data_IF_528502833957
#
_entry.id   IF_528502833957
#
_cell.length_a   1.000
_cell.length_b   1.000
_cell.length_c   1.000
_cell.angle_alpha   90.00
_cell.angle_beta   90.00
_cell.angle_gamma   90.00
#
_symmetry.space_group_name_H-M   'P 1'
#
loop_
_entity.id
_entity.type
_entity.pdbx_description
1 polymer ?
#
# COMPACT_ATOMS: atom_id res chain seq x y z
N UNK A 1 25.82 -54.62 26.83
CA UNK A 1 24.43 -53.71 27.76
C UNK A 1 24.80 -52.82 27.82
N UNK A 2 23.64 -51.99 27.22
CA UNK A 2 23.25 -50.33 27.89
C UNK A 2 24.76 -49.41 27.49
N UNK A 3 24.50 -48.75 26.22
CA UNK A 3 23.59 -47.35 25.53
C UNK A 3 24.10 -45.72 26.51
N UNK A 4 24.31 -45.50 25.72
CA UNK A 4 24.26 -43.99 26.45
C UNK A 4 24.58 -42.79 24.42
N UNK A 5 24.43 -42.60 23.57
CA UNK A 5 22.90 -41.61 23.31
C UNK A 5 23.49 -39.99 23.74
N UNK A 6 24.12 -39.28 22.59
CA UNK A 6 24.34 -38.12 22.67
C UNK A 6 23.53 -37.40 21.12
N UNK A 7 22.32 -37.40 20.74
CA UNK A 7 21.93 -37.11 19.16
C UNK A 7 21.34 -35.54 19.70
N UNK A 8 22.11 -34.61 19.16
CA UNK A 8 21.91 -33.77 19.53
C UNK A 8 20.67 -33.11 18.75
N UNK A 9 19.64 -32.55 19.17
CA UNK A 9 18.52 -32.61 18.67
C UNK A 9 18.37 -30.88 18.14
N UNK A 10 19.05 -30.61 16.93
CA UNK A 10 18.80 -29.00 16.76
C UNK A 10 17.23 -28.49 16.15
N UNK A 11 16.82 -28.23 17.55
CA UNK A 11 15.31 -27.07 16.94
C UNK A 11 15.88 -26.65 16.33
N UNK A 12 15.40 -26.64 14.85
CA UNK A 12 14.88 -25.66 13.75
C UNK A 12 13.50 -25.05 14.33
N UNK A 13 13.52 -24.03 14.58
CA UNK A 13 12.28 -23.18 14.79
C UNK A 13 12.01 -22.50 13.38
N UNK A 14 11.26 -23.06 12.40
CA UNK A 14 10.24 -22.80 11.36
C UNK A 14 9.76 -21.80 11.48
N UNK A 15 9.82 -20.25 11.76
CA UNK A 15 9.54 -19.07 11.89
C UNK A 15 8.42 -19.56 10.35
N UNK A 16 7.71 -19.50 10.41
CA UNK A 16 6.42 -19.36 9.45
C UNK A 16 6.26 -17.72 8.93
N UNK A 17 7.18 -17.22 8.24
CA UNK A 17 6.75 -15.58 8.00
C UNK A 17 5.13 -15.59 8.00
N UNK A 18 4.04 -15.43 8.20
CA UNK A 18 2.73 -15.10 7.85
C UNK A 18 2.93 -13.67 6.60
N UNK A 19 2.28 -14.29 5.38
CA UNK A 19 2.29 -13.02 4.22
C UNK A 19 1.48 -12.61 5.07
N UNK A 20 1.38 -11.40 5.10
CA UNK A 20 0.46 -10.06 5.96
C UNK A 20 -0.61 -10.10 4.55
N UNK A 21 -1.26 -10.91 4.58
CA UNK A 21 -2.62 -10.60 3.75
C UNK A 21 -3.30 -9.01 4.04
N UNK A 22 -3.67 -8.51 3.14
CA UNK A 22 -4.25 -7.08 3.29
C UNK A 22 -5.64 -7.07 4.13
N UNK A 23 -5.79 -7.06 5.27
CA UNK A 23 -6.46 -6.94 6.01
C UNK A 23 -7.35 -6.02 6.45
N UNK A 24 -8.80 -6.26 6.35
CA UNK A 24 -9.58 -4.88 6.70
C UNK A 24 -9.62 -4.11 7.34
N UNK A 25 -9.12 -3.10 7.28
CA UNK A 25 -9.03 -1.74 8.60
C UNK A 25 -10.10 -1.76 9.14
N UNK A 26 -9.09 -1.55 10.57
CA UNK A 26 -10.27 -0.85 11.69
C UNK A 26 -12.06 -0.29 11.27
N UNK A 27 -11.81 0.81 10.55
CA UNK A 27 -12.66 1.43 9.76
C UNK A 27 -14.08 0.61 9.19
N UNK A 28 -13.48 -0.48 8.69
CA UNK A 28 -14.88 -1.53 8.42
C UNK A 28 -16.14 -1.80 9.77
N UNK A 29 -15.35 -1.71 10.59
CA UNK A 29 -16.48 -1.72 12.34
C UNK A 29 -17.44 -1.07 12.20
N UNK A 30 -18.66 -1.39 12.47
CA UNK A 30 -19.58 -0.07 12.05
C UNK A 30 -21.09 -1.13 12.11
N UNK A 31 -22.07 0.02 11.35
CA UNK A 31 -23.51 -0.47 11.05
C UNK A 31 -23.61 -0.80 9.53
N UNK A 32 -24.25 -1.86 9.32
CA UNK A 32 -24.31 -1.96 7.92
C UNK A 32 -25.94 -2.78 8.11
N UNK A 33 -26.64 -2.35 6.51
CA UNK A 33 -27.95 -2.53 6.61
C UNK A 33 -28.67 -2.78 5.12
N UNK A 34 -29.63 -3.47 4.60
CA UNK A 34 -29.66 -3.12 2.97
C UNK A 34 -31.40 -2.51 3.11
N UNK A 35 -31.01 -1.07 2.31
CA UNK A 35 -31.88 0.75 2.58
C UNK A 35 -33.59 -0.24 1.55
N UNK A 36 -33.40 -1.14 1.03
CA UNK A 36 -34.31 -1.62 0.04
C UNK A 36 -35.29 -2.40 1.10
N UNK A 37 -34.52 -2.91 1.94
CA UNK A 37 -35.11 -4.34 3.27
C UNK A 37 -34.98 -3.50 4.54
N UNK A 38 -35.07 -1.64 4.57
CA UNK A 38 -35.06 -1.39 5.61
C UNK A 38 -36.04 -1.84 6.88
N UNK A 39 -35.37 -1.88 8.04
CA UNK A 39 -35.55 -2.88 8.99
C UNK A 39 -35.05 -3.99 10.05
N UNK A 40 -34.03 -4.32 8.99
CA UNK A 40 -32.77 -5.18 9.66
C UNK A 40 -31.09 -4.94 10.10
N UNK A 41 -30.31 -5.60 9.90
CA UNK A 41 -29.38 -5.11 9.73
C UNK A 41 -27.94 -5.95 10.61
N UNK A 42 -26.93 -5.63 10.39
CA UNK A 42 -25.19 -6.09 10.89
C UNK A 42 -25.07 -4.95 11.87
N UNK A 43 -24.15 -5.53 13.07
CA UNK A 43 -23.12 -4.97 13.24
C UNK A 43 -21.98 -5.70 13.42
N UNK A 44 -20.50 -5.17 12.46
CA UNK A 44 -19.44 -5.52 12.26
C UNK A 44 -18.57 -4.96 13.35
N UNK A 45 -17.91 -5.81 13.83
CA UNK A 45 -16.60 -5.78 14.59
C UNK A 45 -15.31 -6.28 14.41
N UNK A 46 -14.42 -5.68 13.97
CA UNK A 46 -13.00 -6.68 13.33
C UNK A 46 -12.10 -6.59 14.76
N UNK A 47 -12.25 -7.87 15.78
CA UNK A 47 -11.80 -7.86 17.03
C UNK A 47 -10.47 -7.39 16.79
N UNK A 48 -9.54 -8.20 15.80
CA UNK A 48 -8.16 -7.87 15.61
C UNK A 48 -8.30 -8.71 13.90
N UNK A 49 -6.87 -8.41 13.38
CA UNK A 49 -6.89 -8.37 12.00
C UNK A 49 -7.34 -10.18 11.05
N UNK A 50 -7.47 -10.73 11.77
CA UNK A 50 -8.06 -12.34 11.10
C UNK A 50 -9.17 -12.61 11.96
N UNK A 51 -9.85 -11.76 12.80
CA UNK A 51 -11.01 -12.27 13.42
C UNK A 51 -11.63 -11.21 13.65
N UNK A 52 -13.38 -11.57 12.90
CA UNK A 52 -14.29 -10.96 13.25
C UNK A 52 -15.93 -11.13 14.44
N UNK A 53 -16.19 -10.22 14.51
CA UNK A 53 -17.25 -10.47 15.18
C UNK A 53 -18.63 -9.95 14.52
N UNK A 54 -19.40 -10.60 13.99
CA UNK A 54 -21.01 -10.02 13.24
C UNK A 54 -21.99 -10.75 13.78
N UNK A 55 -22.85 -9.38 14.16
CA UNK A 55 -24.07 -9.54 14.75
C UNK A 55 -25.53 -9.29 13.91
N UNK A 56 -26.07 -9.93 13.07
CA UNK A 56 -27.03 -9.98 12.36
C UNK A 56 -28.45 -10.23 13.02
N UNK A 57 -28.73 -8.32 12.88
CA UNK A 57 -30.47 -8.86 13.35
C UNK A 57 -31.55 -8.79 12.50
N UNK A 58 -32.19 -9.80 12.60
CA UNK A 58 -33.03 -10.31 11.87
C UNK A 58 -34.67 -10.86 12.16
N UNK A 59 -35.15 -11.07 11.26
CA UNK A 59 -36.41 -11.53 11.45
C UNK A 59 -36.73 -13.35 11.66
N UNK A 60 -37.33 -14.41 12.21
CA UNK A 60 -37.74 -15.42 11.92
C UNK A 60 -38.72 -15.42 10.96
N UNK A 61 -38.89 -16.74 10.40
CA UNK A 61 -40.36 -16.88 9.38
C UNK A 61 -41.96 -16.71 9.86
N UNK A 62 -41.69 -16.54 11.40
CA UNK A 62 -43.32 -16.12 12.07
C UNK A 62 -42.98 -14.47 12.03
N UNK A 63 -41.64 -13.81 11.96
CA UNK A 63 -42.00 -12.25 12.02
C UNK A 63 -41.38 -11.72 13.46
N UNK A 64 -40.85 -12.83 14.49
CA UNK A 64 -40.46 -12.19 15.57
C UNK A 64 -38.92 -11.38 15.30
N UNK A 65 -38.40 -10.75 16.16
CA UNK A 65 -36.83 -10.64 15.84
C UNK A 65 -35.79 -11.83 16.27
N UNK A 66 -35.00 -11.64 15.34
CA UNK A 66 -33.89 -12.88 15.87
C UNK A 66 -32.75 -12.35 15.94
N UNK A 67 -31.69 -12.61 16.63
CA UNK A 67 -30.36 -12.32 16.53
C UNK A 67 -29.38 -13.07 16.24
N UNK A 68 -28.50 -13.46 14.95
CA UNK A 68 -27.31 -14.25 14.71
C UNK A 68 -25.88 -13.67 15.23
N UNK A 69 -25.43 -14.59 16.00
CA UNK A 69 -23.59 -14.15 16.23
C UNK A 69 -22.99 -14.80 15.58
N UNK A 70 -22.00 -14.08 14.48
CA UNK A 70 -21.37 -14.91 13.33
C UNK A 70 -19.75 -14.67 14.10
N UNK A 71 -19.18 -15.44 14.29
CA UNK A 71 -17.72 -15.56 14.52
C UNK A 71 -16.72 -15.79 13.31
N UNK A 72 -16.42 -15.13 13.09
CA UNK A 72 -15.92 -14.57 11.19
C UNK A 72 -14.25 -14.76 10.94
N UNK A 73 -13.54 -15.41 10.45
CA UNK A 73 -12.20 -15.62 9.77
C UNK A 73 -12.12 -14.05 9.14
N UNK A 74 -11.52 -13.51 8.97
CA UNK A 74 -10.95 -12.00 7.95
C UNK A 74 -9.76 -12.66 7.23
N UNK A 75 -10.46 -12.98 5.85
CA UNK A 75 -9.64 -13.42 4.61
C UNK A 75 -9.52 -12.32 3.35
N UNK A 76 -8.64 -11.26 3.18
CA UNK A 76 -8.96 -10.37 1.94
C UNK A 76 -10.01 -9.22 2.56
N UNK A 77 -10.86 -9.43 1.73
CA UNK A 77 -12.30 -8.40 1.76
C UNK A 77 -13.26 -9.27 2.33
N UNK A 78 -13.12 -10.19 2.94
CA UNK A 78 -13.92 -11.24 3.26
C UNK A 78 -14.04 -11.55 5.03
N UNK A 79 -15.35 -11.64 5.66
CA UNK A 79 -15.55 -12.25 7.18
C UNK A 79 -16.36 -13.15 6.59
N UNK A 80 -15.79 -14.73 6.82
CA UNK A 80 -16.65 -15.94 6.74
C UNK A 80 -16.36 -16.64 8.18
N UNK A 81 -17.74 -17.22 8.64
CA UNK A 81 -17.90 -17.76 9.63
C UNK A 81 -19.31 -18.39 10.05
N UNK A 82 -19.43 -19.08 11.15
CA UNK A 82 -20.57 -19.75 11.26
C UNK A 82 -21.52 -19.02 12.31
N UNK A 83 -22.87 -18.82 12.29
CA UNK A 83 -23.88 -18.08 12.85
C UNK A 83 -24.71 -19.07 13.70
N UNK A 84 -24.88 -18.57 14.96
CA UNK A 84 -25.49 -19.18 16.24
C UNK A 84 -26.88 -18.57 16.35
N UNK A 85 -27.48 -19.19 16.75
CA UNK A 85 -29.14 -18.28 17.01
C UNK A 85 -29.39 -18.46 18.44
N UNK A 86 -28.73 -17.74 19.66
CA UNK A 86 -28.85 -17.90 20.76
C UNK A 86 -30.48 -17.81 21.49
N UNK A 87 -31.14 -18.65 21.89
CA UNK A 87 -32.13 -18.70 22.44
C UNK A 87 -32.70 -19.38 24.00
N UNK A 88 -33.82 -19.00 24.76
CA UNK A 88 -33.99 -19.71 25.76
C UNK A 88 -34.07 -18.99 27.23
N UNK A 89 -32.83 -18.37 27.62
CA UNK A 89 -32.79 -16.97 28.33
C UNK A 89 -33.95 -16.29 28.29
N UNK A 90 -34.13 -15.50 29.54
CA UNK A 90 -35.37 -14.35 29.77
C UNK A 90 -35.33 -13.29 30.65
N UNK A 91 -35.23 -12.09 29.90
CA UNK A 91 -35.06 -10.71 30.38
C UNK A 91 -35.35 -10.78 32.00
N UNK A 92 -34.89 -10.67 32.57
CA UNK A 92 -34.60 -10.36 34.07
C UNK A 92 -34.52 -12.05 35.14
N UNK A 93 -34.67 -12.73 34.38
CA UNK A 93 -34.37 -14.70 34.58
C UNK A 93 -33.45 -15.00 33.84
N UNK A 94 -32.21 -14.34 34.34
CA UNK A 94 -30.72 -14.72 33.87
C UNK A 94 -30.47 -16.64 34.21
N UNK A 95 -30.78 -17.76 34.02
CA UNK A 95 -30.61 -18.51 34.26
C UNK A 95 -29.79 -19.34 32.97
N UNK A 96 -28.15 -19.48 33.36
CA UNK A 96 -27.75 -20.34 32.29
C UNK A 96 -27.91 -21.64 31.77
N UNK A 97 -28.65 -22.72 32.90
CA UNK A 97 -29.46 -23.95 32.15
C UNK A 97 -30.09 -23.42 31.30
N UNK A 98 -31.43 -22.73 30.80
CA UNK A 98 -31.56 -22.14 29.84
C UNK A 98 -31.03 -21.76 28.98
N UNK A 99 -29.75 -21.67 28.12
CA UNK A 99 -29.27 -21.33 26.92
C UNK A 99 -28.86 -21.93 26.17
N UNK A 100 -29.48 -21.89 25.45
CA UNK A 100 -29.06 -22.68 23.71
C UNK A 100 -28.56 -21.48 22.82
N UNK A 101 -27.48 -22.01 22.22
CA UNK A 101 -27.32 -21.16 21.05
C UNK A 101 -26.60 -22.79 19.64
N UNK A 102 -27.57 -22.66 19.18
CA UNK A 102 -27.49 -23.48 18.21
C UNK A 102 -27.23 -23.03 16.88
N UNK A 103 -26.16 -23.82 16.13
CA UNK A 103 -25.69 -23.42 14.53
C UNK A 103 -27.25 -23.44 13.81
N UNK A 104 -27.31 -21.86 13.45
CA UNK A 104 -28.19 -21.18 12.48
C UNK A 104 -27.88 -21.68 10.66
N UNK A 105 -25.90 -21.50 10.65
CA UNK A 105 -25.96 -21.69 8.76
C UNK A 105 -24.40 -21.27 8.87
N UNK A 106 -23.81 -21.10 7.68
CA UNK A 106 -22.56 -20.02 7.03
C UNK A 106 -23.04 -18.69 6.83
N UNK A 107 -22.23 -17.70 7.30
CA UNK A 107 -22.46 -16.59 6.87
C UNK A 107 -21.19 -15.88 6.00
N UNK A 108 -21.25 -15.43 5.11
CA UNK A 108 -20.12 -14.64 4.07
C UNK A 108 -20.27 -13.18 4.06
N UNK A 109 -19.78 -12.03 4.42
CA UNK A 109 -20.17 -10.80 4.47
C UNK A 109 -18.61 -10.30 3.41
N UNK A 110 -18.69 -10.02 1.99
CA UNK A 110 -17.90 -9.69 1.66
C UNK A 110 -18.12 -7.78 0.82
N UNK A 111 -16.76 -6.90 1.68
CA UNK A 111 -17.06 -5.87 1.64
C UNK A 111 -16.14 -4.72 -0.53
N UNK A 112 -16.83 -4.26 -0.80
CA UNK A 112 -17.00 -3.76 -2.21
C UNK A 112 -15.95 -2.64 -1.98
N UNK A 113 -16.70 -2.22 -1.04
CA UNK A 113 -15.75 -0.60 -0.14
C UNK A 113 -15.96 -0.38 0.94
N UNK A 114 -15.73 1.04 1.21
CA UNK A 114 -16.11 1.35 2.57
C UNK A 114 -17.80 1.62 3.16
N UNK A 115 -18.75 1.33 1.92
CA UNK A 115 -19.94 1.70 1.74
C UNK A 115 -21.02 0.71 1.64
N UNK A 116 -20.49 0.02 0.69
CA UNK A 116 -20.97 -1.19 0.23
C UNK A 116 -20.52 -2.36 0.28
N UNK A 117 -21.48 -3.40 0.68
CA UNK A 117 -20.89 -4.93 0.81
C UNK A 117 -21.90 -6.01 0.16
N UNK A 118 -21.53 -7.20 0.23
CA UNK A 118 -22.69 -8.36 -0.13
C UNK A 118 -22.70 -8.95 1.11
N UNK A 119 -23.41 -9.32 1.40
CA UNK A 119 -23.99 -10.79 2.45
C UNK A 119 -24.26 -11.78 2.13
N UNK A 120 -24.14 -12.84 2.05
CA UNK A 120 -24.35 -14.08 2.05
C UNK A 120 -24.43 -15.11 2.83
N UNK A 121 -25.47 -16.19 2.66
CA UNK A 121 -25.71 -16.74 3.86
C UNK A 121 -26.19 -18.40 3.31
N UNK A 122 -25.88 -19.56 4.09
CA UNK A 122 -26.10 -20.80 3.70
C UNK A 122 -26.64 -21.45 5.14
N UNK A 123 -28.38 -21.29 5.44
CA UNK A 123 -28.82 -21.74 6.92
C UNK A 123 -29.00 -23.48 6.29
N UNK A 124 -28.47 -24.02 7.59
CA UNK A 124 -28.58 -25.12 8.19
C UNK A 124 -29.96 -25.63 8.47
N UNK A 125 -31.00 -24.84 8.30
CA UNK A 125 -32.34 -24.69 8.82
C UNK A 125 -33.46 -24.02 7.31
N UNK A 126 -33.73 -25.52 6.91
CA UNK A 126 -34.52 -25.67 5.21
C UNK A 126 -35.55 -23.84 4.91
N UNK A 127 -36.29 -23.99 6.66
CA UNK A 127 -37.66 -22.85 6.64
C UNK A 127 -36.48 -21.22 6.29
N UNK A 128 -35.19 -21.38 6.25
CA UNK A 128 -34.32 -20.11 5.67
C UNK A 128 -33.47 -19.77 4.58
N UNK A 129 -32.69 -21.19 4.30
CA UNK A 129 -32.41 -21.66 3.13
C UNK A 129 -31.51 -20.58 2.67
N UNK A 130 -30.68 -20.70 1.45
CA UNK A 130 -29.96 -19.93 1.09
C UNK A 130 -29.88 -18.88 0.67
N UNK A 131 -29.16 -17.41 0.52
CA UNK A 131 -30.02 -16.35 -0.21
C UNK A 131 -28.31 -15.06 -0.50
N UNK A 132 -28.72 -14.32 -0.54
CA UNK A 132 -27.41 -13.53 -0.69
C UNK A 132 -28.34 -11.77 -0.74
N UNK A 133 -28.29 -10.77 -0.10
CA UNK A 133 -28.32 -9.03 -0.64
C UNK A 133 -27.27 -8.11 -0.21
N UNK A 134 -26.79 -7.06 -1.06
CA UNK A 134 -26.32 -5.79 -0.87
C UNK A 134 -26.77 -5.39 0.69
N UNK A 135 -25.43 -4.87 1.10
CA UNK A 135 -25.96 -4.01 2.39
C UNK A 135 -24.96 -2.97 1.90
N UNK A 136 -25.72 -1.48 3.24
CA UNK A 136 -24.57 -0.19 2.84
C UNK A 136 -24.56 0.27 4.33
N UNK A 137 -23.38 0.48 4.32
CA UNK A 137 -23.05 1.27 5.78
C UNK A 137 -24.13 2.27 6.02
N UNK A 138 -24.79 1.95 7.13
CA UNK A 138 -25.32 3.06 8.41
C UNK A 138 -24.82 3.90 8.87
N UNK A 139 -23.24 3.46 9.59
CA UNK A 139 -22.58 4.53 10.45
C UNK A 139 -21.17 3.99 10.70
N UNK A 140 -20.29 5.15 10.31
CA UNK A 140 -18.99 4.92 10.48
C UNK A 140 -18.59 5.01 11.96
N UNK A 141 -17.23 4.41 12.49
CA UNK A 141 -16.97 4.31 13.87
C UNK A 141 -16.23 5.96 13.64
N UNK A 142 -16.44 6.33 14.85
CA UNK A 142 -15.42 7.54 14.60
C UNK A 142 -14.10 7.59 14.89
N UNK A 143 -13.42 8.48 14.26
CA UNK A 143 -11.85 8.22 14.34
C UNK A 143 -11.18 6.86 14.04
N UNK A 144 -11.76 5.93 13.35
CA UNK A 144 -11.19 4.78 12.22
C UNK A 144 -11.37 5.31 10.96
N UNK A 145 -10.22 5.39 10.27
CA UNK A 145 -10.30 5.78 8.89
C UNK A 145 -11.28 4.29 7.98
N UNK A 146 -12.21 4.24 7.26
CA UNK A 146 -12.65 3.33 6.56
C UNK A 146 -11.86 3.48 5.05
N UNK A 147 -11.09 2.77 4.91
CA UNK A 147 -10.47 2.25 3.41
C UNK A 147 -10.12 0.83 3.45
N UNK A 148 -11.09 0.35 3.05
CA UNK A 148 -10.33 -1.37 2.56
C UNK A 148 -9.61 -0.93 1.04
N UNK A 149 -8.59 -2.03 1.48
CA UNK A 149 -7.66 -2.47 0.64
C UNK A 149 -8.66 -2.30 -0.87
N UNK A 150 -8.20 -1.52 -2.16
CA UNK A 150 -8.82 -1.51 -3.28
C UNK A 150 -8.43 -3.03 -3.79
N UNK A 151 -9.82 -3.13 -4.82
CA UNK A 151 -10.20 -4.04 -5.19
C UNK A 151 -8.76 -5.15 -5.99
N UNK A 152 -9.12 -6.11 -5.55
CA UNK A 152 -8.19 -7.47 -5.94
C UNK A 152 -7.50 -7.56 -7.43
N UNK A 153 -6.19 -7.77 -7.50
CA UNK A 153 -4.81 -8.08 -8.21
C UNK A 153 -3.56 -7.35 -8.55
N UNK A 154 -3.89 -5.93 -8.06
CA UNK A 154 -3.02 -5.40 -7.65
C UNK A 154 -1.85 -5.57 -5.90
N UNK A 155 -0.74 -5.96 -5.78
CA UNK A 155 -0.77 -6.29 -4.96
C UNK A 155 0.27 -4.89 -4.37
N UNK A 156 -0.11 -4.27 -3.43
CA UNK A 156 0.73 -2.78 -2.95
C UNK A 156 2.14 -4.06 -2.31
N UNK A 157 3.43 -3.13 -2.57
CA UNK A 157 4.20 -3.71 -2.05
C UNK A 157 5.32 -2.66 -3.01
N UNK A 158 6.53 -3.52 -2.82
CA UNK A 158 7.70 -3.05 -3.79
C UNK A 158 7.88 -4.29 -4.56
N UNK A 159 8.33 -3.26 -6.18
CA UNK A 159 8.19 -4.06 -7.25
C UNK A 159 9.41 -3.67 -7.97
N UNK A 160 10.18 -4.36 -8.77
CA UNK A 160 11.62 -4.51 -9.97
C UNK A 160 11.11 -4.35 -11.25
N UNK A 161 11.92 -4.00 -11.73
CA UNK A 161 11.51 -3.55 -13.02
C UNK A 161 12.54 -3.06 -14.12
N UNK A 162 12.36 -2.88 -15.29
CA UNK A 162 13.38 -2.28 -16.15
C UNK A 162 12.71 -1.40 -17.15
N UNK A 163 13.49 -0.52 -17.51
CA UNK A 163 13.35 0.67 -18.46
C UNK A 163 14.21 0.37 -19.74
N UNK A 164 13.43 0.25 -20.94
CA UNK A 164 14.28 0.27 -22.10
C UNK A 164 13.39 0.90 -23.26
N UNK A 165 14.87 1.39 -23.99
CA UNK A 165 14.51 2.19 -25.25
C UNK A 165 14.76 1.34 -26.32
N UNK A 166 14.31 1.10 -27.69
CA UNK A 166 14.51 0.61 -28.72
C UNK A 166 15.76 0.27 -29.22
N UNK A 167 16.57 0.96 -28.97
CA UNK A 167 18.20 0.73 -29.49
C UNK A 167 19.35 0.13 -28.88
N UNK A 168 19.40 0.82 -26.88
CA UNK A 168 20.67 0.07 -26.50
C UNK A 168 20.51 0.42 -24.85
N UNK A 169 19.90 0.80 -24.08
CA UNK A 169 19.40 1.47 -22.66
C UNK A 169 18.68 0.16 -22.11
N UNK A 170 18.85 -0.59 -20.88
CA UNK A 170 18.38 -1.55 -20.08
C UNK A 170 18.96 -0.83 -18.62
N UNK A 171 17.82 -0.04 -18.40
CA UNK A 171 18.09 -0.12 -16.51
C UNK A 171 17.38 -0.36 -15.45
N UNK A 172 17.88 -0.97 -14.96
CA UNK A 172 16.73 -1.39 -13.30
C UNK A 172 16.03 0.06 -13.17
N UNK A 173 15.05 -0.84 -12.71
CA UNK A 173 13.80 -0.08 -12.24
C UNK A 173 13.53 -0.10 -10.58
N UNK A 174 12.97 0.89 -9.75
CA UNK A 174 12.63 0.41 -8.21
C UNK A 174 11.14 1.36 -8.62
N UNK A 175 9.74 0.43 -8.03
CA UNK A 175 8.93 0.98 -7.69
C UNK A 175 8.23 0.73 -6.45
N UNK A 176 6.81 1.42 -5.89
CA UNK A 176 6.08 0.97 -5.07
C UNK A 176 4.96 1.03 -5.72
N UNK A 177 3.78 0.05 -5.25
CA UNK A 177 2.34 0.20 -5.83
C UNK A 177 2.15 0.27 -4.58
N UNK A 178 0.97 1.18 -4.72
CA UNK A 178 0.25 1.78 -2.74
C UNK A 178 -0.74 1.22 -2.61
N UNK A 179 -2.04 1.07 -1.61
CA UNK A 179 -2.92 0.38 -1.55
C UNK A 179 -3.81 1.07 -2.53
N UNK A 180 -4.02 2.11 -3.65
CA UNK A 180 -4.55 2.62 -4.17
C UNK A 180 -4.22 2.02 -5.88
N UNK A 181 -3.40 1.10 -5.82
CA UNK A 181 -2.77 0.43 -6.74
C UNK A 181 -2.17 1.44 -7.81
N UNK A 182 -1.94 2.35 -7.16
CA UNK A 182 -0.37 3.79 -7.73
C UNK A 182 0.65 3.08 -7.65
N UNK A 183 1.22 3.45 -9.07
CA UNK A 183 2.66 2.85 -8.89
C UNK A 183 3.76 4.47 -9.23
N UNK A 184 4.49 3.99 -8.36
CA UNK A 184 5.36 5.28 -7.93
C UNK A 184 6.65 4.63 -7.75
N UNK A 185 7.69 5.04 -8.90
CA UNK A 185 8.96 4.38 -9.70
C UNK A 185 9.69 5.57 -9.94
N UNK A 186 11.44 4.65 -10.07
CA UNK A 186 12.08 5.53 -10.72
C UNK A 186 13.62 4.27 -11.34
N UNK A 187 14.28 5.34 -12.29
CA UNK A 187 15.54 4.16 -12.38
C UNK A 187 16.55 4.07 -11.80
N UNK A 188 17.08 2.97 -11.28
CA UNK A 188 18.30 2.78 -10.59
C UNK A 188 19.38 3.07 -11.27
N UNK A 189 19.92 3.56 -12.14
CA UNK A 189 20.83 3.16 -13.00
C UNK A 189 22.09 3.70 -12.40
N UNK A 190 23.15 3.72 -13.38
CA UNK A 190 24.74 3.96 -12.58
C UNK A 190 25.16 5.38 -11.80
N UNK A 191 24.06 6.13 -11.73
CA UNK A 191 23.94 7.70 -11.52
C UNK A 191 22.56 7.97 -11.07
N UNK A 192 21.59 7.30 -9.83
CA UNK A 192 20.54 7.26 -9.69
C UNK A 192 19.62 8.45 -9.19
N UNK A 193 20.26 9.29 -8.80
CA UNK A 193 20.10 10.40 -8.18
C UNK A 193 20.20 11.75 -8.91
N UNK A 194 19.25 12.78 -9.48
CA UNK A 194 19.50 13.73 -10.18
C UNK A 194 20.64 14.86 -10.01
N UNK A 195 21.51 15.01 -11.25
CA UNK A 195 23.15 15.44 -10.41
C UNK A 195 23.02 16.83 -11.71
N UNK A 196 23.83 17.83 -11.50
CA UNK A 196 24.14 19.02 -12.08
C UNK A 196 24.79 18.76 -13.02
N UNK A 197 24.28 17.97 -13.98
CA UNK A 197 25.28 17.52 -15.55
C UNK A 197 25.63 18.24 -16.00
N UNK A 198 26.00 19.52 -16.92
CA UNK A 198 26.30 20.33 -17.65
C UNK A 198 26.32 20.09 -18.96
N UNK A 199 26.50 18.69 -19.31
CA UNK A 199 26.62 18.15 -20.65
C UNK A 199 26.94 16.52 -20.55
N UNK A 200 25.98 15.74 -21.59
CA UNK A 200 26.14 14.50 -22.17
C UNK A 200 25.40 13.48 -21.62
N UNK A 201 25.03 13.49 -19.14
CA UNK A 201 24.66 12.12 -19.55
C UNK A 201 23.31 12.33 -19.16
N UNK A 202 22.82 10.90 -19.07
CA UNK A 202 21.35 10.81 -19.07
C UNK A 202 20.93 11.21 -17.56
N UNK A 203 19.78 11.47 -17.59
CA UNK A 203 18.84 11.90 -16.81
C UNK A 203 17.73 10.78 -16.48
N UNK A 204 17.93 10.30 -14.96
CA UNK A 204 16.64 9.07 -14.72
C UNK A 204 15.73 9.55 -15.41
N UNK A 205 14.52 8.29 -15.44
CA UNK A 205 13.16 8.64 -15.22
C UNK A 205 12.34 8.49 -13.97
N UNK A 206 11.54 9.18 -13.61
CA UNK A 206 10.30 9.06 -12.67
C UNK A 206 9.01 8.36 -13.58
N UNK A 207 8.61 7.43 -13.05
CA UNK A 207 7.09 7.45 -13.65
C UNK A 207 6.41 6.74 -12.54
N UNK A 208 5.06 7.64 -12.80
CA UNK A 208 3.97 7.77 -11.63
C UNK A 208 2.94 7.05 -12.65
N UNK A 209 2.26 5.92 -12.08
CA UNK A 209 1.41 5.20 -12.96
C UNK A 209 -0.36 4.94 -11.93
N UNK A 210 -1.24 4.83 -12.76
CA UNK A 210 -2.33 4.53 -12.32
C UNK A 210 -3.46 3.51 -12.78
N UNK A 211 -4.60 3.35 -12.37
CA UNK A 211 -5.47 2.11 -13.27
C UNK A 211 -5.96 3.49 -13.38
N UNK A 212 -6.74 2.89 -14.90
CA UNK A 212 -7.51 3.90 -15.74
C UNK A 212 -9.18 4.03 -15.36
N UNK A 213 -9.63 3.14 -14.68
CA UNK A 213 -10.95 3.14 -13.96
C UNK A 213 -10.70 1.83 -12.79
N UNK A 214 -11.18 2.22 -11.43
CA UNK A 214 -11.58 1.75 -10.49
C UNK A 214 -11.81 -0.05 -10.55
N UNK A 215 -12.44 -0.25 -12.18
CA UNK A 215 -13.09 -1.43 -11.98
C UNK A 215 -12.35 -2.09 -13.18
N UNK A 216 -11.17 -1.17 -13.97
CA UNK A 216 -9.89 -2.04 -14.87
C UNK A 216 -8.86 -1.99 -14.32
N UNK A 217 -9.01 -3.15 -13.54
CA UNK A 217 -7.24 -3.59 -13.04
C UNK A 217 -6.31 -3.71 -13.89
N UNK A 218 -6.08 -3.99 -15.09
CA UNK A 218 -5.29 -4.10 -15.87
C UNK A 218 -4.99 -3.21 -16.87
N UNK A 219 -5.88 -2.40 -16.82
CA UNK A 219 -5.40 -0.76 -17.86
C UNK A 219 -4.82 0.26 -16.64
N UNK A 220 -3.57 0.56 -17.41
CA UNK A 220 -2.91 1.53 -16.57
C UNK A 220 -2.63 2.76 -17.05
N UNK A 221 -3.06 3.77 -16.68
CA UNK A 221 -2.06 5.17 -17.40
C UNK A 221 -1.32 5.71 -16.52
N UNK A 222 -0.37 6.59 -16.78
CA UNK A 222 0.32 7.33 -16.38
C UNK A 222 1.44 8.64 -16.72
N UNK A 223 2.67 8.94 -16.31
CA UNK A 223 3.40 9.59 -16.75
C UNK A 223 5.09 9.12 -16.37
N UNK A 224 6.22 9.33 -17.76
CA UNK A 224 7.15 9.16 -17.24
C UNK A 224 7.66 11.05 -17.62
N UNK A 225 8.67 11.22 -16.81
CA UNK A 225 9.51 12.55 -16.58
C UNK A 225 10.55 12.21 -15.90
N UNK A 226 11.87 13.31 -16.85
CA UNK A 226 12.78 13.05 -16.10
C UNK A 226 13.34 13.76 -15.02
N UNK A 227 14.26 13.30 -14.03
CA UNK A 227 14.66 13.98 -13.04
C UNK A 227 15.06 15.13 -13.49
N UNK A 228 14.51 16.44 -12.95
CA UNK A 228 15.88 17.80 -12.90
C UNK A 228 15.89 18.91 -12.19
N UNK A 229 15.44 18.28 -10.91
CA UNK A 229 14.83 19.20 -9.81
C UNK A 229 16.36 19.62 -9.41
N UNK A 230 17.32 19.27 -9.50
CA UNK A 230 19.01 19.79 -8.83
C UNK A 230 19.00 21.15 -9.50
N UNK A 231 18.45 21.38 -10.90
CA UNK A 231 18.81 23.20 -11.52
C UNK A 231 17.83 23.78 -11.02
N UNK A 232 17.85 24.96 -10.16
CA UNK A 232 16.94 25.86 -10.56
C UNK A 232 16.45 27.16 -11.39
N UNK A 233 17.23 26.69 -12.86
CA UNK A 233 16.97 27.81 -13.65
C UNK A 233 16.71 26.90 -15.35
N UNK A 234 16.43 25.44 -14.92
CA UNK A 234 16.44 24.50 -15.88
C UNK A 234 14.84 25.01 -16.39
N UNK A 235 14.67 24.97 -17.30
CA UNK A 235 12.94 25.81 -17.57
C UNK A 235 12.58 24.32 -18.54
N UNK A 236 13.44 23.00 -18.59
CA UNK A 236 13.55 22.25 -19.47
C UNK A 236 11.88 21.08 -18.66
N UNK A 237 11.05 20.89 -19.60
CA UNK A 237 9.55 20.15 -19.09
C UNK A 237 9.36 19.15 -19.88
N UNK A 238 9.94 18.19 -19.50
CA UNK A 238 10.22 16.58 -20.13
C UNK A 238 8.81 15.73 -18.95
N UNK A 239 8.01 16.51 -19.45
CA UNK A 239 6.23 14.59 -19.30
C UNK A 239 6.16 14.25 -20.25
N UNK A 240 5.87 13.06 -20.24
CA UNK A 240 5.21 12.03 -21.24
C UNK A 240 4.38 11.28 -20.67
N UNK A 241 3.04 11.03 -21.63
CA UNK A 241 2.08 10.57 -21.38
C UNK A 241 2.48 9.09 -21.35
N UNK A 242 2.17 8.01 -20.25
CA UNK A 242 2.81 6.77 -20.27
C UNK A 242 1.17 5.84 -19.88
N UNK A 243 0.97 4.63 -20.76
CA UNK A 243 -0.16 4.18 -21.17
C UNK A 243 0.63 2.82 -21.27
N UNK A 244 -0.21 1.40 -20.54
CA UNK A 244 0.02 0.27 -20.82
C UNK A 244 -0.77 -0.99 -19.84
N UNK A 245 -0.36 -1.79 -19.40
CA UNK A 245 -1.38 -2.47 -18.90
C UNK A 245 -0.57 -3.17 -17.45
N UNK A 246 -1.28 -3.63 -16.03
CA UNK A 246 -1.02 -4.82 -15.67
C UNK A 246 -1.41 -6.20 -15.92
N UNK A 247 -0.21 -7.01 -15.86
CA UNK A 247 -0.29 -8.25 -15.20
C UNK A 247 -0.70 -9.35 -14.73
N UNK A 248 -2.32 -8.90 -14.35
CA UNK A 248 -3.15 -10.14 -13.29
C UNK A 248 -2.64 -10.39 -12.60
N UNK A 249 -3.17 -11.69 -11.52
CA UNK A 249 -2.72 -12.02 -9.73
C UNK A 249 -1.43 -12.52 -9.86
N UNK A 250 -0.72 -12.94 -10.67
CA UNK A 250 0.90 -13.15 -10.74
C UNK A 250 1.58 -12.19 -10.48
N UNK A 251 0.92 -10.55 -10.29
CA UNK A 251 1.75 -9.01 -10.45
C UNK A 251 2.76 -8.91 -11.62
N UNK A 252 2.63 -7.49 -11.82
CA UNK A 252 3.53 -6.60 -12.74
C UNK A 252 2.95 -6.14 -13.75
N UNK A 253 3.69 -5.84 -14.62
CA UNK A 253 2.69 -4.84 -15.80
C UNK A 253 3.88 -4.11 -16.07
N UNK A 254 3.51 -3.19 -17.61
CA UNK A 254 3.85 -2.52 -18.67
C UNK A 254 3.48 -1.25 -18.83
N UNK A 255 4.21 -0.10 -19.07
CA UNK A 255 3.84 1.22 -19.68
C UNK A 255 4.90 1.19 -20.75
N UNK A 256 4.23 1.97 -21.61
CA UNK A 256 5.11 2.78 -22.91
C UNK A 256 5.12 4.52 -22.52
N UNK A 257 6.05 5.03 -23.34
CA UNK A 257 5.69 6.42 -23.57
C UNK A 257 6.95 6.50 -24.93
N UNK A 258 6.35 7.84 -25.31
CA UNK A 258 7.40 8.61 -26.60
C UNK A 258 8.20 9.54 -25.95
N UNK A 259 8.88 9.68 -25.96
CA UNK A 259 9.96 11.23 -25.83
C UNK A 259 10.00 12.03 -26.44
N UNK A 260 10.57 13.48 -26.42
CA UNK A 260 10.55 14.30 -27.69
C UNK A 260 11.22 13.96 -28.76
N UNK A 261 11.85 12.94 -28.86
CA UNK A 261 12.62 12.50 -30.08
C UNK A 261 11.34 11.41 -31.00
N UNK A 262 10.72 11.53 -30.58
CA UNK A 262 9.91 10.30 -31.13
C UNK A 262 10.55 8.89 -30.55
N UNK A 263 11.23 8.87 -29.67
CA UNK A 263 11.94 7.46 -29.35
C UNK A 263 10.82 6.45 -27.90
N UNK A 264 10.39 5.31 -28.70
CA UNK A 264 9.62 4.67 -27.97
C UNK A 264 10.51 3.59 -26.32
N UNK A 265 9.89 4.65 -25.43
CA UNK A 265 10.35 3.91 -24.36
C UNK A 265 9.37 2.67 -23.60
N UNK A 266 10.09 1.54 -22.85
CA UNK A 266 9.01 0.57 -22.29
C UNK A 266 9.54 0.59 -21.10
N UNK A 267 8.65 0.88 -19.95
CA UNK A 267 9.03 0.09 -18.40
C UNK A 267 8.23 -1.26 -18.36
N UNK A 268 8.73 -2.21 -17.87
CA UNK A 268 8.57 -3.32 -17.68
C UNK A 268 8.48 -3.43 -15.70
N UNK A 269 7.61 -3.97 -15.02
CA UNK A 269 7.90 -4.21 -13.59
C UNK A 269 6.96 -5.76 -13.33
N UNK A 270 7.39 -6.29 -12.20
CA UNK A 270 6.96 -7.54 -11.40
C UNK A 270 7.14 -7.30 -9.83
N UNK A 271 6.37 -7.95 -9.22
CA UNK A 271 6.59 -7.62 -7.59
C UNK A 271 8.07 -8.17 -7.52
N UNK A 272 8.53 -7.93 -6.40
CA UNK A 272 9.86 -7.40 -5.80
C UNK A 272 9.78 -9.08 -4.98
N UNK A 273 10.84 -10.12 -5.13
CA UNK A 273 10.72 -11.81 -4.32
C UNK A 273 11.42 -11.16 -3.30
N UNK A 274 11.20 -12.15 -1.81
CA UNK A 274 11.57 -12.04 -0.43
C UNK A 274 13.43 -12.08 -0.45
N UNK A 275 14.23 -12.63 -2.07
CA UNK A 275 15.46 -12.28 -2.16
C UNK A 275 15.88 -10.67 -2.96
N UNK A 276 15.18 -10.11 -3.22
CA UNK A 276 14.95 -8.77 -3.65
C UNK A 276 14.97 -7.84 -2.84
N UNK A 277 14.63 -8.16 -1.45
CA UNK A 277 14.82 -6.95 -0.59
C UNK A 277 13.72 -6.79 -0.06
N UNK A 278 12.95 -6.11 1.22
CA UNK A 278 11.44 -6.28 1.72
C UNK A 278 11.39 -4.58 2.10
N UNK A 279 10.13 -4.07 2.08
CA UNK A 279 9.86 -2.81 2.22
C UNK A 279 10.00 -3.31 4.35
N UNK A 280 10.44 -2.11 4.37
CA UNK A 280 10.06 -1.47 6.54
C UNK A 280 9.05 -1.29 6.54
N UNK A 281 8.36 -2.12 7.34
CA UNK A 281 7.13 -1.93 7.38
C UNK A 281 6.66 -2.41 9.23
N UNK A 282 5.96 -2.01 10.24
CA UNK A 282 5.16 -0.44 10.08
C UNK A 282 6.18 0.16 10.48
N UNK A 283 6.50 1.88 9.26
CA UNK A 283 6.99 2.35 9.38
C UNK A 283 6.63 3.77 10.46
N UNK A 284 7.51 4.79 11.17
CA UNK A 284 7.24 5.32 12.16
C UNK A 284 7.88 7.00 12.00
N UNK A 285 7.47 8.26 12.13
CA UNK A 285 7.74 9.15 12.42
C UNK A 285 9.03 9.14 13.09
N UNK A 286 9.40 8.26 14.27
CA UNK A 286 10.42 8.16 14.96
C UNK A 286 11.23 7.55 14.53
N UNK A 287 10.92 6.33 13.73
CA UNK A 287 12.27 5.44 12.78
C UNK A 287 12.49 5.81 11.94
N UNK A 288 11.88 7.20 11.00
CA UNK A 288 12.45 7.89 10.22
C UNK A 288 13.18 9.09 10.32
N UNK A 289 13.11 9.30 11.96
CA UNK A 289 14.06 10.73 12.04
C UNK A 289 15.38 10.55 12.56
N UNK A 290 15.91 11.04 11.14
CA UNK A 290 17.18 11.18 11.59
C UNK A 290 18.10 11.92 10.01
N UNK A 291 19.16 11.90 9.91
CA UNK A 291 19.92 12.20 8.64
C UNK A 291 20.46 11.16 7.81
N UNK A 292 20.08 11.52 6.48
CA UNK A 292 20.47 10.82 5.53
C UNK A 292 21.02 11.13 4.31
N UNK A 293 22.59 10.62 3.93
CA UNK A 293 23.32 10.49 2.87
C UNK A 293 22.31 10.35 1.72
N UNK A 294 22.33 11.09 1.04
CA UNK A 294 21.88 11.87 -0.48
C UNK A 294 22.91 11.18 -1.64
N UNK A 295 23.06 10.42 -2.28
CA UNK A 295 24.64 10.67 -3.24
C UNK A 295 24.11 11.08 -4.39
N UNK A 296 24.98 12.15 -4.93
CA UNK A 296 24.17 12.92 -6.31
C UNK A 296 26.11 12.33 -7.46
N UNK A 297 25.87 12.37 -8.47
CA UNK A 297 26.50 12.38 -9.52
C UNK A 297 26.88 13.99 -9.57
N UNK A 298 27.84 13.74 -9.79
CA UNK A 298 28.69 14.98 -10.54
C UNK A 298 29.50 14.98 -11.34
N UNK A 299 30.41 16.23 -12.43
CA UNK A 299 31.11 15.87 -13.38
C UNK A 299 32.92 16.08 -12.75
N UNK A 300 32.72 16.04 -11.03
CA UNK A 300 34.09 15.86 -10.16
C UNK A 300 34.07 14.35 -9.87
N UNK A 301 35.73 14.18 -10.31
CA UNK A 301 35.93 12.42 -9.70
C UNK A 301 35.90 12.79 -8.29
N UNK A 302 34.64 11.94 -7.87
CA UNK A 302 34.17 11.84 -5.85
C UNK A 302 32.70 12.02 -5.40
N UNK A 303 32.05 12.50 -6.96
CA UNK A 303 30.50 12.95 -6.48
C UNK A 303 30.36 13.77 -5.71
N UNK A 304 28.92 14.19 -5.52
CA UNK A 304 28.75 15.59 -4.79
C UNK A 304 27.45 14.62 -3.76
N UNK A 305 27.48 14.64 -2.71
CA UNK A 305 26.19 14.42 -1.39
C UNK A 305 25.59 15.42 -0.92
N UNK A 306 24.35 15.35 -0.96
CA UNK A 306 23.42 16.13 -0.30
C UNK A 306 22.86 15.38 0.41
N UNK A 307 22.01 15.93 1.42
CA UNK A 307 21.41 15.52 2.54
C UNK A 307 20.07 15.85 3.07
N UNK A 308 19.34 14.23 3.55
CA UNK A 308 18.11 14.64 3.51
C UNK A 308 17.70 14.51 5.13
N UNK A 309 17.20 15.48 5.83
CA UNK A 309 17.07 15.60 7.25
C UNK A 309 15.45 14.87 7.63
N UNK A 310 14.97 14.35 8.38
CA UNK A 310 13.63 14.10 8.96
C UNK A 310 13.90 14.43 10.44
N UNK A 311 12.64 14.90 11.12
CA UNK A 311 12.70 15.34 12.47
C UNK A 311 11.77 14.39 12.33
N UNK A 312 11.58 14.31 14.15
CA UNK A 312 10.66 13.02 14.80
C UNK A 312 9.06 13.62 14.59
N UNK A 313 8.67 15.04 14.05
CA UNK A 313 7.76 15.79 13.82
C UNK A 313 7.57 15.80 12.48
N UNK A 314 7.79 14.72 11.68
CA UNK A 314 7.32 14.41 10.02
C UNK A 314 8.61 15.86 9.35
N UNK A 315 8.83 17.12 9.99
CA UNK A 315 9.71 18.07 9.55
C UNK A 315 10.49 17.44 8.28
N UNK A 316 10.38 17.65 7.01
CA UNK A 316 11.83 17.53 6.21
C UNK A 316 12.71 18.65 5.79
N UNK A 317 13.72 18.43 5.70
CA UNK A 317 14.75 19.53 5.24
C UNK A 317 16.19 18.33 3.82
N UNK A 318 15.97 18.89 2.37
CA UNK A 318 17.04 18.48 2.05
C UNK A 318 17.77 19.65 1.75
N UNK A 319 19.32 19.14 1.90
CA UNK A 319 20.00 20.46 1.87
C UNK A 319 20.98 19.40 0.52
N UNK A 320 21.25 20.22 -0.49
CA UNK A 320 21.99 20.46 -1.90
C UNK A 320 23.67 20.51 -1.54
N UNK A 321 24.15 19.86 -2.14
CA UNK A 321 25.85 19.85 -2.31
C UNK A 321 25.99 21.44 -2.82
N UNK A 322 27.17 21.95 -2.00
CA UNK A 322 27.75 23.40 -2.47
C UNK A 322 27.76 22.98 -4.34
N UNK A 323 27.69 22.28 -5.01
CA UNK A 323 27.69 22.76 -6.38
C UNK A 323 26.34 23.22 -7.00
N UNK A 324 25.34 22.79 -5.86
CA UNK A 324 24.05 23.84 -6.46
C UNK A 324 24.49 24.85 -5.99
N UNK A 325 24.21 26.01 -7.04
CA UNK A 325 24.45 27.35 -6.92
C UNK A 325 23.62 28.38 -5.62
N UNK A 326 23.39 27.52 -4.97
CA UNK A 326 22.88 28.34 -3.56
C UNK A 326 23.66 28.01 -2.40
N UNK A 327 24.49 28.49 -2.02
CA UNK A 327 25.62 27.74 -1.01
C UNK A 327 25.38 28.57 0.18
N UNK A 328 24.44 29.34 0.26
CA UNK A 328 24.27 30.39 1.63
C UNK A 328 22.50 29.81 2.51
N UNK A 329 22.48 28.30 1.76
CA UNK A 329 20.98 28.01 2.62
C UNK A 329 21.35 26.70 3.67
N UNK A 330 21.27 26.64 4.18
CA UNK A 330 21.51 25.37 5.36
C UNK A 330 20.12 24.18 4.36
N UNK A 331 19.22 24.85 4.25
CA UNK A 331 18.02 24.01 4.08
C UNK A 331 17.11 24.58 2.24
N UNK A 332 17.11 23.71 1.15
CA UNK A 332 17.02 23.57 0.22
C UNK A 332 15.75 23.42 -0.35
N UNK A 333 15.30 22.42 -0.15
CA UNK A 333 13.76 22.11 0.13
C UNK A 333 13.46 21.64 1.23
N UNK A 334 12.53 22.61 1.87
CA UNK A 334 11.96 22.28 3.15
C UNK A 334 10.21 21.95 2.88
N UNK A 335 10.02 20.67 4.13
CA UNK A 335 8.59 19.81 3.86
C UNK A 335 8.08 19.22 4.92
N UNK A 336 7.36 18.36 4.40
CA UNK A 336 7.01 17.31 5.80
C UNK A 336 6.74 16.28 5.07
N UNK A 337 7.01 15.32 5.98
CA UNK A 337 6.72 13.26 5.66
C UNK A 337 5.56 12.86 6.66
N UNK A 338 4.42 12.49 6.12
CA UNK A 338 3.09 12.08 7.04
C UNK A 338 3.20 10.38 6.61
N UNK A 339 2.37 9.59 8.00
CA UNK A 339 2.49 8.39 7.73
C UNK A 339 1.02 8.38 7.06
N UNK A 340 1.19 7.75 5.49
CA UNK A 340 -0.36 7.23 5.05
C UNK A 340 -1.34 6.24 6.01
N UNK A 341 -2.52 6.51 5.78
CA UNK A 341 -3.63 5.75 6.54
C UNK A 341 -3.51 3.98 5.82
N UNK A 342 -3.32 3.20 6.58
CA UNK A 342 -3.34 1.44 6.34
C UNK A 342 -1.93 1.01 5.42
N UNK A 343 -1.13 2.45 5.16
CA UNK A 343 0.27 2.16 4.07
C UNK A 343 0.92 2.10 5.09
N UNK A 344 1.21 0.76 5.80
CA UNK A 344 2.51 0.85 6.72
C UNK A 344 3.48 0.91 6.37
N UNK A 345 4.19 0.93 5.09
CA UNK A 345 5.28 0.71 4.86
C UNK A 345 5.91 1.88 4.03
N UNK A 346 5.03 2.54 4.02
CA UNK A 346 4.96 3.88 2.97
C UNK A 346 4.88 5.16 3.89
N UNK A 347 5.45 6.37 3.31
CA UNK A 347 5.10 7.85 3.59
C UNK A 347 4.59 8.75 2.19
N UNK A 348 3.73 9.71 3.10
CA UNK A 348 3.43 10.92 1.79
C UNK A 348 4.63 11.81 2.31
N UNK A 349 5.71 12.71 1.22
CA UNK A 349 6.21 13.77 1.37
C UNK A 349 5.33 14.77 1.07
N UNK A 350 5.86 15.66 1.37
CA UNK A 350 5.18 17.40 0.70
C UNK A 350 6.69 18.44 1.18
N UNK A 351 7.03 19.17 -0.11
CA UNK A 351 8.08 20.18 -0.09
C UNK A 351 7.44 21.38 -0.82
N UNK A 352 7.99 22.35 -0.24
CA UNK A 352 7.31 23.93 -1.57
C UNK A 352 7.02 23.41 -2.78
N UNK A 353 7.82 22.49 -3.35
CA UNK A 353 8.03 22.18 -5.11
C UNK A 353 6.90 20.75 -5.19
N UNK A 354 7.75 19.88 -4.58
CA UNK A 354 7.00 18.56 -4.90
C UNK A 354 6.63 17.64 -3.71
N UNK A 355 5.84 16.89 -4.04
CA UNK A 355 5.00 15.60 -3.30
C UNK A 355 4.78 14.15 -3.98
N UNK A 356 4.90 13.45 -3.07
CA UNK A 356 4.34 12.07 -3.34
C UNK A 356 4.74 10.81 -2.72
N UNK A 357 5.14 10.03 -2.70
CA UNK A 357 5.25 9.06 -1.93
C UNK A 357 6.71 8.37 -1.30
N UNK A 358 6.95 7.70 -0.71
CA UNK A 358 8.40 7.53 -0.02
C UNK A 358 8.22 6.22 0.60
N UNK A 359 9.31 5.19 0.56
CA UNK A 359 9.15 4.00 1.21
C UNK A 359 10.82 3.80 1.49
N UNK A 360 10.91 3.03 3.03
CA UNK A 360 11.83 2.20 3.47
C UNK A 360 11.83 0.88 2.82
N UNK A 361 13.30 0.63 2.39
CA UNK A 361 13.15 -0.93 1.87
C UNK A 361 14.92 -0.97 2.07
N UNK A 362 14.99 -2.62 2.40
CA UNK A 362 16.44 -2.93 2.35
C UNK A 362 17.06 -3.37 0.79
N UNK A 363 17.71 -2.21 0.41
CA UNK A 363 18.64 -1.91 -0.82
C UNK A 363 20.16 -3.18 -1.06
N UNK A 364 20.54 -2.72 -1.97
CA UNK A 364 21.80 -3.39 -2.77
C UNK A 364 22.97 -3.08 -1.29
N UNK A 365 23.02 -1.77 -1.04
CA UNK A 365 23.87 -0.89 -0.09
C UNK A 365 23.40 -1.04 1.20
N UNK A 366 22.26 -1.56 1.58
CA UNK A 366 22.10 -1.81 3.08
C UNK A 366 20.61 -0.57 2.92
N UNK A 367 20.48 -0.36 4.24
CA UNK A 367 19.21 0.34 4.25
C UNK A 367 18.39 1.53 3.63
N UNK A 368 17.70 1.63 2.72
CA UNK A 368 17.26 3.35 1.98
C UNK A 368 16.07 3.15 2.10
N UNK A 369 15.72 5.00 1.95
CA UNK A 369 14.71 5.55 2.17
C UNK A 369 14.56 6.05 0.77
N UNK A 370 13.63 5.71 -0.45
CA UNK A 370 13.56 6.19 -1.53
C UNK A 370 12.09 7.11 -1.19
N UNK A 371 11.75 8.24 -2.13
CA UNK A 371 11.25 9.23 -2.33
C UNK A 371 10.84 9.48 -3.51
N UNK A 372 9.86 9.57 -4.31
CA UNK A 372 9.09 9.26 -5.56
C UNK A 372 8.31 10.17 -5.69
N UNK A 373 8.50 11.35 -6.62
CA UNK A 373 6.86 12.18 -6.68
C UNK A 373 7.09 13.05 -8.21
N UNK A 374 6.08 13.89 -8.18
CA UNK A 374 6.29 15.27 -8.92
C UNK A 374 6.30 16.71 -8.70
N UNK A 375 6.34 17.08 -9.22
CA UNK A 375 6.39 18.85 -8.98
C UNK A 375 4.49 19.13 -9.06
N UNK A 376 4.06 19.67 -8.09
CA UNK A 376 2.37 19.81 -7.94
C UNK A 376 1.96 21.31 -8.99
N UNK A 377 3.19 22.12 -9.23
CA UNK A 377 3.35 23.37 -10.08
C UNK A 377 3.38 22.65 -11.49
N UNK A 378 3.55 21.63 -11.85
CA UNK A 378 3.69 21.06 -13.34
C UNK A 378 5.05 21.55 -14.11
N UNK A 379 5.71 22.30 -13.72
CA UNK A 379 7.00 23.40 -13.83
C UNK A 379 7.81 22.37 -14.21
N UNK A 380 8.73 21.77 -13.50
CA UNK A 380 10.14 21.14 -12.96
C UNK A 380 10.03 19.57 -13.29
N UNK A 381 9.20 18.71 -14.14
CA UNK A 381 9.36 17.52 -14.02
C UNK A 381 9.57 16.53 -12.79
N UNK A 382 9.76 15.15 -12.97
CA UNK A 382 9.34 14.26 -11.61
C UNK A 382 10.67 14.50 -10.44
N UNK A 383 10.35 14.37 -9.49
CA UNK A 383 11.26 13.84 -8.28
C UNK A 383 11.49 12.63 -7.67
N UNK A 384 12.45 12.35 -7.79
CA UNK A 384 12.88 11.22 -7.21
C UNK A 384 14.66 11.62 -6.43
N UNK A 385 15.07 10.44 -5.47
CA UNK A 385 15.69 10.37 -4.59
C UNK A 385 15.86 9.26 -3.72
N UNK A 386 17.08 8.82 -3.67
CA UNK A 386 17.48 7.87 -2.85
C UNK A 386 18.64 7.88 -1.45
N UNK A 387 18.41 8.17 -0.26
CA UNK A 387 18.90 8.30 0.57
C UNK A 387 19.03 6.94 1.91
N UNK A 388 20.36 7.17 2.23
CA UNK A 388 21.41 6.00 3.28
C UNK A 388 20.95 6.84 4.63
N UNK A 389 20.71 5.93 5.77
CA UNK A 389 21.01 6.57 6.95
C UNK A 389 22.68 6.85 7.22
N UNK A 390 22.43 7.78 7.85
CA UNK A 390 24.00 8.30 7.99
C UNK A 390 24.45 7.33 8.75
N UNK A 391 25.99 6.93 8.54
CA UNK A 391 26.38 5.94 9.28
C UNK A 391 26.89 6.19 10.43
#
# INVERSE_FOLDING_TARGET
MKHLVSALILATALSLASTAQAALPGGISGHWYNPDQSGHGLSVTLANPELAIVVWHVFDTDGNPMTLYIEGEVSGRTIEGTAYAPKGMRFGMFDPADFEAPQWGEVDLEFDNCVEATLRWDSSDPAFGSGSMPVERLAFTHGLDCKPPSTGDVPAGLYNGRTQAEDRIDEDFQAVVDLEGRLWGMDRGRNPIPSPMWVGGRLPWVVLGRPVDANSSFEYEGRASKMYWTFPWSEVRDHFAASGEWFGPTGGGELRWLDGDSREWTLTWSPATETDKSLVAPLTLSALAGRYEVPMSDQTPGGATGWLEIGADGSLCIEMPASYGNTDKACHFTGQVRLPDGDAGLVDFETGTYHGRGYMADGPDGLELVLVGDDHLGNKGGFGLVAYPES
#
